data_IF_012688557998
#
_entry.id   IF_012688557998
#
_cell.length_a   1.000
_cell.length_b   1.000
_cell.length_c   1.000
_cell.angle_alpha   90.00
_cell.angle_beta   90.00
_cell.angle_gamma   90.00
#
_symmetry.space_group_name_H-M   'P 1'
#
loop_
_entity.id
_entity.type
_entity.pdbx_description
1 polymer ?
#
# COMPACT_ATOMS: atom_id res chain seq x y z
N UNK A 1 -0.36 -1.69 15.73
CA UNK A 1 -1.06 -0.20 14.75
C UNK A 1 -0.23 0.77 15.58
N UNK A 2 -0.51 1.09 16.90
CA UNK A 2 0.15 2.33 17.65
C UNK A 2 1.90 2.31 17.31
N UNK A 3 2.23 1.08 17.39
CA UNK A 3 4.03 1.30 17.39
C UNK A 3 4.24 1.31 15.89
N UNK A 4 3.33 1.43 15.02
CA UNK A 4 4.13 1.69 13.57
C UNK A 4 3.76 3.12 13.48
N UNK A 5 2.92 4.23 14.14
CA UNK A 5 2.86 5.11 14.09
C UNK A 5 4.22 5.81 15.46
N UNK A 6 4.05 5.08 16.38
CA UNK A 6 5.80 5.63 16.91
C UNK A 6 6.56 5.64 16.62
N UNK A 7 7.32 4.70 15.74
CA UNK A 7 8.43 4.45 14.30
C UNK A 7 7.98 5.85 13.67
N UNK A 8 7.15 6.22 12.90
CA UNK A 8 7.38 7.32 12.13
C UNK A 8 7.25 8.33 12.80
N UNK A 9 6.22 8.72 13.58
CA UNK A 9 6.30 9.76 14.36
C UNK A 9 7.27 10.90 15.02
N UNK A 10 8.00 9.37 16.47
CA UNK A 10 9.29 9.68 16.99
C UNK A 10 10.51 9.35 16.14
N UNK A 11 10.50 8.50 15.66
CA UNK A 11 11.29 7.41 15.32
C UNK A 11 12.78 8.44 13.77
N UNK A 12 11.05 7.96 12.63
CA UNK A 12 11.44 8.74 11.55
C UNK A 12 12.04 10.19 11.61
N UNK A 13 11.19 10.92 12.33
CA UNK A 13 11.33 12.80 12.60
C UNK A 13 12.91 12.78 12.59
N UNK A 14 13.57 12.20 13.75
CA UNK A 14 14.76 11.96 13.87
C UNK A 14 15.99 11.83 12.72
N UNK A 15 15.40 10.96 12.16
CA UNK A 15 16.91 10.50 11.34
C UNK A 15 16.35 11.35 9.50
N UNK A 16 15.26 11.80 9.65
CA UNK A 16 14.51 12.16 8.35
C UNK A 16 15.83 13.33 7.82
N UNK A 17 15.97 13.73 8.23
CA UNK A 17 17.24 14.81 7.49
C UNK A 17 18.85 14.46 6.97
N UNK A 18 18.88 13.35 8.15
CA UNK A 18 20.33 12.78 7.93
C UNK A 18 20.09 11.81 6.66
N UNK A 19 19.18 11.01 6.14
CA UNK A 19 18.38 10.55 5.51
C UNK A 19 18.31 11.17 4.15
N UNK A 20 17.95 12.74 4.09
CA UNK A 20 17.86 13.24 3.10
C UNK A 20 18.94 14.19 2.84
N UNK A 21 20.16 14.33 3.79
CA UNK A 21 20.97 15.76 3.43
C UNK A 21 22.32 14.81 3.18
N UNK A 22 22.14 13.83 3.91
CA UNK A 22 23.68 12.45 3.64
C UNK A 22 23.66 11.14 2.52
N UNK A 23 24.79 10.97 1.79
CA UNK A 23 24.73 10.18 1.22
C UNK A 23 24.26 8.58 1.48
N UNK A 24 22.89 7.65 1.06
CA UNK A 24 22.26 6.48 1.41
C UNK A 24 23.11 5.65 2.56
N UNK A 25 22.91 5.03 3.60
CA UNK A 25 23.57 4.42 4.45
C UNK A 25 23.86 3.09 3.88
N UNK A 26 24.82 2.62 4.04
CA UNK A 26 25.46 1.47 3.45
C UNK A 26 23.65 0.47 4.13
N UNK A 27 23.54 -0.77 3.22
CA UNK A 27 23.08 -1.73 3.59
C UNK A 27 22.94 -2.66 5.17
N UNK A 28 24.43 -2.78 5.99
CA UNK A 28 24.28 -3.04 6.70
C UNK A 28 23.68 -2.28 7.83
N UNK A 29 23.95 -1.06 7.73
CA UNK A 29 23.33 -0.24 8.42
C UNK A 29 21.34 -0.38 8.76
N UNK A 30 21.03 0.31 7.13
CA UNK A 30 19.70 0.28 6.66
C UNK A 30 18.96 -1.17 7.59
N UNK A 31 19.57 -2.86 7.29
CA UNK A 31 18.96 -3.79 7.62
C UNK A 31 19.19 -3.80 9.42
N UNK A 32 19.83 -3.32 9.79
CA UNK A 32 20.49 -3.07 11.44
C UNK A 32 19.10 -2.24 11.55
N UNK A 33 18.55 -1.05 11.30
CA UNK A 33 17.68 -0.37 11.81
C UNK A 33 16.02 -1.04 11.30
N UNK A 34 15.81 -1.65 10.31
CA UNK A 34 15.20 -2.58 9.86
C UNK A 34 14.54 -3.59 11.24
N UNK A 35 16.05 -4.27 11.45
CA UNK A 35 15.62 -5.29 12.24
C UNK A 35 15.08 -4.67 13.48
N UNK A 36 15.74 -3.26 14.41
CA UNK A 36 15.43 -3.19 15.28
C UNK A 36 13.47 -2.06 15.50
N UNK A 37 13.70 -1.95 14.24
CA UNK A 37 11.58 -1.48 13.79
C UNK A 37 10.74 -2.81 14.15
N UNK A 38 11.53 -3.41 13.50
CA UNK A 38 10.65 -5.19 14.07
C UNK A 38 10.79 -5.98 15.27
N UNK A 39 11.59 -5.46 15.49
CA UNK A 39 11.79 -6.36 17.14
C UNK A 39 11.17 -4.96 18.42
N UNK A 40 11.16 -3.83 18.07
CA UNK A 40 9.95 -3.13 18.88
C UNK A 40 8.68 -3.29 18.23
N UNK A 41 8.26 -3.62 17.37
CA UNK A 41 7.13 -3.83 16.33
C UNK A 41 6.22 -5.53 17.01
N UNK A 42 7.11 -6.70 17.34
CA UNK A 42 6.56 -7.60 17.85
C UNK A 42 6.93 -7.93 18.87
N UNK A 43 7.38 -7.00 19.86
CA UNK A 43 8.56 -7.15 21.31
C UNK A 43 9.15 -8.25 20.87
N UNK A 44 10.59 -8.32 20.35
CA UNK A 44 11.00 -9.63 19.91
C UNK A 44 10.58 -11.16 19.81
N UNK A 45 9.59 -11.15 19.50
CA UNK A 45 8.79 -12.25 18.68
C UNK A 45 8.97 -12.11 17.49
N UNK A 46 8.98 -13.65 16.97
CA UNK A 46 9.06 -14.00 15.18
C UNK A 46 7.96 -13.08 14.64
N UNK A 47 7.97 -12.39 13.39
CA UNK A 47 7.21 -11.84 12.18
C UNK A 47 6.20 -12.56 12.12
N UNK A 48 4.94 -12.48 12.80
CA UNK A 48 3.61 -12.93 13.01
C UNK A 48 2.98 -13.33 10.85
N UNK A 49 3.32 -12.00 10.61
CA UNK A 49 3.07 -11.90 8.69
C UNK A 49 4.40 -11.94 8.08
N UNK A 50 4.55 -11.79 7.26
CA UNK A 50 5.77 -11.48 6.01
C UNK A 50 5.72 -10.17 6.08
N UNK A 51 6.95 -9.61 6.22
CA UNK A 51 7.58 -8.04 6.33
C UNK A 51 7.23 -7.76 5.06
N UNK A 52 6.80 -7.64 3.49
CA UNK A 52 6.39 -7.30 2.58
C UNK A 52 4.98 -7.02 3.08
N UNK A 53 3.88 -7.54 3.79
CA UNK A 53 2.65 -7.76 3.96
C UNK A 53 2.62 -6.43 4.77
N UNK A 54 3.28 -6.42 5.91
CA UNK A 54 3.33 -5.65 7.05
C UNK A 54 3.76 -3.75 6.43
N UNK A 55 4.48 -3.88 5.28
CA UNK A 55 4.47 -2.61 4.75
C UNK A 55 3.31 -1.88 4.05
N UNK A 56 2.53 -2.39 3.49
CA UNK A 56 1.36 -2.41 2.53
C UNK A 56 0.41 -1.37 3.63
N UNK A 57 -0.74 -1.01 2.77
CA UNK A 57 -1.63 -0.06 3.95
C UNK A 57 -2.20 -1.08 4.43
N UNK A 58 -3.47 -0.74 5.43
CA UNK A 58 -4.41 -1.49 6.05
C UNK A 58 -5.04 -1.95 5.43
N UNK A 59 -5.49 -1.18 4.28
CA UNK A 59 -6.52 -1.72 3.05
C UNK A 59 -5.96 -2.87 2.32
N UNK A 60 -4.89 -2.60 2.08
CA UNK A 60 -4.40 -3.51 1.17
C UNK A 60 -3.75 -4.90 2.29
N UNK A 61 -4.27 -5.28 3.39
CA UNK A 61 -3.71 -6.39 4.42
C UNK A 61 -2.58 -5.82 5.52
N UNK A 62 -1.85 -4.93 5.13
CA UNK A 62 -1.36 -4.74 5.76
C UNK A 62 -1.14 -3.38 6.74
N UNK A 63 0.07 -2.76 7.79
CA UNK A 63 0.00 -2.67 8.84
C UNK A 63 0.59 -0.99 8.73
N UNK A 64 0.87 -0.56 7.36
CA UNK A 64 1.45 0.31 6.90
C UNK A 64 2.47 1.00 7.85
N UNK A 65 3.69 -0.44 7.63
CA UNK A 65 5.09 -0.32 8.56
C UNK A 65 5.71 0.11 7.42
N UNK A 66 6.85 1.23 8.14
CA UNK A 66 7.60 1.75 6.53
C UNK A 66 8.98 1.17 6.40
N UNK A 67 8.92 1.07 5.04
CA UNK A 67 10.39 0.68 4.10
C UNK A 67 11.57 1.60 4.48
N UNK A 68 12.43 1.20 5.49
CA UNK A 68 13.10 2.56 5.94
C UNK A 68 14.16 2.63 4.30
N UNK A 69 14.76 1.67 3.55
CA UNK A 69 15.35 1.78 2.41
C UNK A 69 14.70 2.00 1.24
N UNK A 70 13.15 1.57 0.92
CA UNK A 70 12.34 2.59 -0.03
C UNK A 70 12.60 4.17 0.51
N UNK A 71 12.16 3.92 2.15
CA UNK A 71 12.33 5.73 2.02
C UNK A 71 13.34 6.14 2.05
N UNK A 72 14.54 6.13 1.89
CA UNK A 72 15.34 6.41 1.89
C UNK A 72 15.82 7.03 0.47
N UNK A 73 15.13 5.90 -0.71
CA UNK A 73 15.37 5.96 -2.41
C UNK A 73 14.34 7.26 -2.47
N UNK A 74 13.38 7.47 -1.79
CA UNK A 74 11.99 8.33 -2.26
C UNK A 74 12.77 9.69 -1.70
N UNK A 75 13.36 9.97 -0.69
CA UNK A 75 13.63 11.11 -0.32
C UNK A 75 14.74 11.62 -1.08
N UNK A 76 15.85 10.16 -1.89
CA UNK A 76 17.09 10.87 -2.26
C UNK A 76 16.49 11.53 -3.88
N UNK A 77 15.12 10.47 -4.07
CA UNK A 77 14.35 11.31 -5.55
C UNK A 77 14.06 12.25 -5.71
N UNK A 78 13.73 13.39 -4.67
CA UNK A 78 13.04 14.33 -4.08
C UNK A 78 13.99 15.61 -4.29
N UNK A 79 15.80 14.86 -4.75
CA UNK A 79 16.63 16.35 -5.15
C UNK A 79 16.46 16.45 -7.05
N UNK A 80 16.18 15.44 -7.49
CA UNK A 80 15.98 15.90 -8.75
C UNK A 80 14.85 17.36 -8.80
N UNK A 81 14.03 16.42 -8.07
CA UNK A 81 13.01 17.97 -8.11
C UNK A 81 13.77 19.39 -7.96
N UNK A 82 14.28 19.45 -6.55
CA UNK A 82 14.99 20.72 -6.51
C UNK A 82 16.37 21.31 -7.45
N UNK A 83 16.94 20.07 -8.01
CA UNK A 83 17.83 20.43 -9.13
C UNK A 83 17.07 21.10 -10.12
N UNK A 84 16.05 20.67 -11.00
CA UNK A 84 15.23 21.08 -11.51
C UNK A 84 14.56 22.39 -11.54
N UNK A 85 13.84 22.25 -10.33
CA UNK A 85 12.85 23.91 -10.01
C UNK A 85 13.18 24.70 -9.33
N UNK A 86 14.60 24.72 -8.54
CA UNK A 86 15.07 25.52 -7.47
C UNK A 86 16.16 26.54 -8.11
N UNK A 87 15.97 27.72 -8.49
CA UNK A 87 17.15 28.57 -8.26
C UNK A 87 18.07 29.11 -7.39
N UNK A 88 18.65 28.45 -7.44
CA UNK A 88 20.18 28.36 -6.10
C UNK A 88 20.95 28.70 -6.22
N UNK A 89 22.43 29.28 -5.34
CA UNK A 89 23.59 29.09 -6.19
C UNK A 89 24.17 27.82 -5.70
N UNK A 90 24.02 26.76 -5.07
CA UNK A 90 24.58 25.46 -5.14
C UNK A 90 23.94 24.71 -6.31
N UNK A 91 23.17 24.84 -6.99
CA UNK A 91 22.97 24.58 -8.31
C UNK A 91 23.57 25.08 -9.61
N UNK A 92 23.87 26.10 -9.39
CA UNK A 92 24.33 26.90 -10.53
C UNK A 92 26.12 26.14 -10.39
N UNK A 93 26.61 26.44 -9.33
CA UNK A 93 27.71 25.51 -8.94
C UNK A 93 27.84 24.30 -9.32
N UNK A 94 26.80 23.30 -9.15
CA UNK A 94 26.63 21.79 -9.49
C UNK A 94 26.78 22.10 -10.94
N UNK A 95 25.63 22.85 -11.89
CA UNK A 95 25.47 22.37 -13.14
C UNK A 95 26.86 23.00 -13.70
N UNK A 96 27.54 23.81 -13.57
CA UNK A 96 28.82 24.00 -14.28
C UNK A 96 29.59 22.87 -13.67
N UNK A 97 29.70 22.40 -12.53
CA UNK A 97 31.00 21.57 -12.49
C UNK A 97 30.09 20.17 -12.90
N UNK A 98 28.91 19.86 -13.61
CA UNK A 98 28.25 18.81 -14.42
C UNK A 98 27.34 18.99 -14.80
N UNK A 99 27.31 19.61 -15.78
CA UNK A 99 26.28 20.18 -17.34
C UNK A 99 25.73 18.99 -17.64
N UNK A 100 25.87 18.17 -17.94
CA UNK A 100 25.04 16.33 -18.09
C UNK A 100 24.41 16.63 -17.13
N UNK A 101 23.93 16.36 -16.40
CA UNK A 101 22.64 16.40 -15.63
C UNK A 101 21.34 17.02 -16.47
N UNK A 102 21.64 18.06 -16.59
CA UNK A 102 20.78 18.45 -17.28
C UNK A 102 19.54 17.86 -18.89
N UNK A 103 20.73 17.18 -19.54
CA UNK A 103 20.83 15.86 -20.36
C UNK A 103 19.41 14.96 -19.68
N UNK A 104 19.47 14.18 -18.70
CA UNK A 104 18.47 13.43 -17.78
C UNK A 104 16.89 13.50 -18.31
N UNK A 105 16.86 14.56 -18.29
CA UNK A 105 15.45 15.35 -19.29
C UNK A 105 14.74 14.49 -20.49
N UNK A 106 15.64 14.41 -21.13
CA UNK A 106 15.70 13.89 -22.78
C UNK A 106 16.79 12.76 -22.92
N UNK A 107 17.35 12.49 -22.38
CA UNK A 107 17.69 10.80 -22.58
C UNK A 107 17.21 9.55 -21.79
N UNK A 108 17.58 8.06 -22.43
CA UNK A 108 16.53 6.98 -21.79
C UNK A 108 17.86 6.94 -20.88
N UNK A 109 17.33 5.57 -20.10
CA UNK A 109 18.19 4.92 -18.83
C UNK A 109 19.21 4.20 -19.32
N UNK A 110 20.26 4.31 -20.48
CA UNK A 110 21.49 3.79 -20.52
C UNK A 110 22.53 5.08 -20.64
N UNK A 111 22.11 6.79 -20.85
CA UNK A 111 22.57 8.04 -20.54
C UNK A 111 22.87 8.11 -18.62
N UNK A 112 21.50 7.23 -18.12
CA UNK A 112 21.56 6.91 -16.93
C UNK A 112 22.82 6.72 -15.95
N UNK A 113 22.96 5.63 -16.50
CA UNK A 113 24.23 4.46 -16.26
C UNK A 113 25.37 5.05 -16.57
N UNK A 114 25.81 5.78 -18.05
CA UNK A 114 26.69 6.45 -18.02
C UNK A 114 27.31 7.71 -17.12
N UNK A 115 26.31 8.83 -16.36
CA UNK A 115 26.43 9.23 -15.41
C UNK A 115 26.66 9.01 -14.08
N UNK A 116 25.98 7.74 -13.80
CA UNK A 116 26.41 6.66 -12.47
C UNK A 116 27.80 6.50 -12.55
N UNK A 117 28.37 6.08 -13.63
CA UNK A 117 29.69 5.86 -13.59
C UNK A 117 30.93 6.85 -13.63
N UNK A 118 30.49 7.82 -14.31
CA UNK A 118 31.50 9.31 -13.86
C UNK A 118 31.30 10.20 -13.32
N UNK A 119 30.25 10.08 -12.28
CA UNK A 119 30.06 10.88 -10.82
C UNK A 119 30.81 10.31 -9.77
N UNK A 120 31.65 11.53 -9.27
CA UNK A 120 32.18 11.37 -7.80
C UNK A 120 31.60 11.13 -6.76
N UNK A 121 30.69 11.90 -6.72
CA UNK A 121 29.96 12.62 -5.91
C UNK A 121 28.76 11.44 -5.32
N UNK A 122 29.18 11.40 -3.89
CA UNK A 122 28.32 9.37 -3.25
C UNK A 122 26.89 10.43 -2.83
N UNK A 123 26.38 11.41 -3.16
CA UNK A 123 24.94 11.34 -2.73
C UNK A 123 24.50 11.78 -4.22
N UNK A 124 24.97 12.17 -5.01
CA UNK A 124 24.31 12.32 -6.44
C UNK A 124 24.30 10.83 -7.55
N UNK A 125 25.48 10.59 -6.58
CA UNK A 125 25.66 8.75 -7.47
C UNK A 125 24.63 8.08 -6.52
N UNK A 126 23.82 7.87 -5.39
CA UNK A 126 22.97 7.44 -4.95
C UNK A 126 21.47 7.85 -5.74
N UNK A 127 21.27 9.68 -5.49
CA UNK A 127 20.04 10.16 -6.57
C UNK A 127 20.16 9.34 -7.95
N UNK A 128 20.99 9.21 -8.62
CA UNK A 128 21.11 9.16 -10.24
C UNK A 128 20.78 7.15 -10.21
N UNK A 129 21.64 6.36 -8.66
CA UNK A 129 21.34 5.54 -9.14
C UNK A 129 19.94 4.67 -8.77
N UNK A 130 18.99 5.76 -7.79
CA UNK A 130 17.73 4.97 -7.35
C UNK A 130 16.80 6.18 -8.43
N UNK A 131 17.03 7.05 -9.04
CA UNK A 131 16.29 7.55 -10.50
C UNK A 131 16.20 6.00 -11.63
N UNK A 132 17.37 5.37 -11.91
CA UNK A 132 17.37 4.31 -12.56
C UNK A 132 16.97 3.10 -12.34
N UNK A 133 16.94 3.05 -11.04
CA UNK A 133 15.58 1.98 -10.15
C UNK A 133 14.23 2.27 -10.60
N UNK A 134 13.61 3.38 -10.02
CA UNK A 134 12.42 4.03 -10.52
C UNK A 134 12.00 3.89 -11.82
N UNK A 135 12.81 4.66 -12.37
CA UNK A 135 12.52 4.64 -14.30
C UNK A 135 12.10 3.31 -14.63
N UNK A 136 12.85 2.10 -14.12
CA UNK A 136 12.72 0.81 -14.94
C UNK A 136 11.40 0.11 -14.08
N UNK A 137 10.99 0.86 -13.06
CA UNK A 137 10.27 0.15 -11.80
C UNK A 137 8.64 0.82 -12.79
N UNK A 138 8.41 2.67 -13.08
CA UNK A 138 7.49 2.66 -14.04
C UNK A 138 7.26 2.16 -14.65
N UNK A 139 6.44 1.67 -15.08
CA UNK A 139 5.74 0.82 -16.52
C UNK A 139 4.90 1.81 -17.24
N UNK A 140 5.32 1.69 -18.14
CA UNK A 140 4.75 2.28 -19.66
C UNK A 140 3.52 2.08 -19.33
N UNK A 141 1.80 2.66 -19.61
CA UNK A 141 0.65 2.10 -19.63
C UNK A 141 0.02 2.93 -21.00
N UNK A 142 0.23 3.98 -20.73
CA UNK A 142 -0.63 4.72 -21.59
C UNK A 142 -0.03 5.18 -22.80
N UNK A 143 -0.98 5.31 -23.75
CA UNK A 143 -0.20 6.25 -24.93
C UNK A 143 0.48 7.65 -25.08
N UNK A 144 0.22 8.02 -23.91
CA UNK A 144 0.95 9.34 -23.59
C UNK A 144 2.14 9.14 -22.67
N UNK A 145 2.23 8.19 -22.06
CA UNK A 145 3.42 7.43 -21.48
C UNK A 145 4.26 7.17 -22.80
N UNK A 146 4.30 7.00 -23.43
CA UNK A 146 4.71 6.15 -24.81
C UNK A 146 5.60 7.43 -25.12
N UNK A 147 4.45 7.88 -26.26
CA UNK A 147 5.02 9.51 -26.28
C UNK A 147 5.83 10.34 -25.72
N UNK A 148 5.99 10.34 -25.02
CA UNK A 148 6.97 11.18 -23.78
C UNK A 148 7.86 10.23 -23.46
N UNK A 149 8.15 8.91 -23.89
CA UNK A 149 9.50 8.41 -23.81
C UNK A 149 10.32 8.75 -25.00
N UNK A 150 11.92 9.13 -23.65
CA UNK A 150 12.89 8.95 -25.02
C UNK A 150 13.17 8.14 -25.45
N UNK A 151 13.40 8.00 -26.70
CA UNK A 151 13.98 6.88 -27.67
C UNK A 151 15.78 7.06 -27.67
N UNK A 152 16.05 8.04 -27.46
CA UNK A 152 17.59 8.13 -27.45
C UNK A 152 18.34 7.61 -26.16
N UNK A 153 19.70 6.94 -26.02
CA UNK A 153 19.99 6.30 -25.21
C UNK A 153 18.87 5.38 -24.13
N UNK A 154 17.93 4.75 -25.04
CA UNK A 154 17.11 4.11 -24.50
C UNK A 154 17.59 2.33 -24.64
N UNK A 155 17.64 1.45 -23.31
CA UNK A 155 17.93 0.18 -23.53
C UNK A 155 16.81 -0.56 -24.68
N UNK A 156 15.47 -0.15 -23.93
CA UNK A 156 14.20 -1.01 -24.95
C UNK A 156 13.90 -0.83 -26.74
N UNK A 157 14.80 0.48 -26.77
CA UNK A 157 14.82 0.78 -28.25
C UNK A 157 16.03 1.02 -28.76
N UNK A 158 16.02 -0.36 -29.69
CA UNK A 158 17.35 -0.39 -30.27
C UNK A 158 16.83 -0.78 -31.80
N UNK A 159 18.60 -0.35 -32.81
CA UNK A 159 18.40 -0.96 -33.91
C UNK A 159 19.29 -1.91 -34.50
N UNK A 160 18.82 -3.27 -34.45
CA UNK A 160 19.54 -4.24 -34.23
C UNK A 160 19.88 -4.58 -32.37
N UNK A 161 21.52 -4.60 -32.07
CA UNK A 161 21.58 -4.76 -30.64
C UNK A 161 21.85 -4.02 -30.42
N UNK A 162 22.28 -2.55 -31.34
CA UNK A 162 22.99 -1.01 -30.40
C UNK A 162 21.56 -0.52 -30.32
N UNK A 163 21.76 0.79 -28.76
CA UNK A 163 21.27 1.94 -28.56
C UNK A 163 21.03 3.28 -29.29
N UNK A 164 20.18 3.84 -29.73
CA UNK A 164 20.04 5.05 -30.74
C UNK A 164 21.33 6.11 -30.15
N UNK A 165 22.10 6.31 -30.27
CA UNK A 165 23.20 7.05 -30.20
C UNK A 165 23.25 8.38 -31.43
N UNK A 166 22.43 8.69 -32.09
CA UNK A 166 22.70 9.76 -33.06
C UNK A 166 22.79 11.38 -32.88
N UNK A 167 24.18 11.52 -33.42
CA UNK A 167 24.79 12.91 -32.82
C UNK A 167 23.42 13.80 -34.01
N UNK A 168 22.82 13.70 -35.25
CA UNK A 168 22.42 14.34 -36.15
C UNK A 168 20.88 14.69 -35.25
N UNK A 169 20.43 13.79 -34.83
CA UNK A 169 18.91 13.29 -33.92
C UNK A 169 19.07 14.47 -32.69
N UNK A 170 20.35 14.27 -32.06
CA UNK A 170 20.86 14.66 -30.97
C UNK A 170 20.80 16.57 -31.07
N UNK A 171 21.77 16.94 -32.13
CA UNK A 171 21.51 18.71 -32.69
C UNK A 171 20.20 19.14 -33.07
N UNK A 172 19.14 18.54 -33.53
CA UNK A 172 18.31 18.55 -33.72
C UNK A 172 17.57 18.89 -33.20
N UNK A 173 17.42 18.22 -31.80
CA UNK A 173 16.95 18.31 -30.33
C UNK A 173 15.88 17.62 -30.80
N UNK A 174 15.89 16.30 -31.01
CA UNK A 174 14.80 15.38 -31.18
C UNK A 174 14.99 14.21 -30.14
N UNK A 175 14.21 14.58 -29.37
CA UNK A 175 14.36 13.19 -28.18
C UNK A 175 13.70 12.49 -27.38
N UNK A 176 11.80 12.83 -28.08
CA UNK A 176 10.68 11.90 -27.80
C UNK A 176 10.23 11.27 -28.78
N UNK A 177 9.57 10.48 -28.52
CA UNK A 177 8.83 9.63 -29.53
C UNK A 177 7.46 10.75 -30.17
N UNK A 178 7.21 11.48 -29.44
CA UNK A 178 5.52 12.49 -29.66
C UNK A 178 6.36 13.13 -31.11
N UNK A 179 7.42 13.46 -31.07
CA UNK A 179 8.45 14.40 -32.33
C UNK A 179 8.42 13.85 -33.32
N UNK A 180 8.13 12.53 -33.25
CA UNK A 180 7.94 11.57 -34.67
C UNK A 180 6.54 11.21 -35.07
N UNK A 181 5.57 11.96 -34.81
CA UNK A 181 4.26 11.78 -34.85
C UNK A 181 3.58 12.87 -34.81
N UNK A 182 2.39 12.44 -35.90
CA UNK A 182 1.24 13.60 -36.05
C UNK A 182 0.17 13.13 -35.94
N UNK A 183 -0.89 13.86 -35.32
CA UNK A 183 -2.45 12.71 -35.25
C UNK A 183 -2.38 11.10 -34.83
N UNK A 184 -1.64 10.74 -34.06
CA UNK A 184 -1.37 9.41 -33.66
C UNK A 184 -0.70 8.80 -34.90
N UNK A 185 -0.64 9.02 -35.83
CA UNK A 185 0.71 8.30 -36.99
C UNK A 185 2.17 8.93 -37.34
N UNK A 186 2.87 8.39 -37.62
CA UNK A 186 4.05 8.63 -37.82
C UNK A 186 4.47 9.43 -38.73
N UNK A 187 5.00 10.38 -38.93
CA UNK A 187 5.27 11.35 -39.60
C UNK A 187 5.91 10.51 -40.67
N UNK A 188 5.66 10.89 -42.39
CA UNK A 188 6.13 10.25 -43.48
C UNK A 188 7.78 10.76 -43.36
N UNK A 189 8.49 10.11 -44.33
CA UNK A 189 10.03 10.59 -44.15
C UNK A 189 10.42 12.00 -44.65
N UNK A 190 9.38 12.27 -45.43
CA UNK A 190 9.38 14.05 -46.35
C UNK A 190 8.89 14.91 -44.89
N UNK A 191 7.73 14.61 -44.52
CA UNK A 191 7.06 15.17 -43.12
C UNK A 191 8.26 15.49 -42.19
N UNK A 192 8.73 14.29 -41.58
CA UNK A 192 10.28 14.50 -40.73
C UNK A 192 10.93 15.38 -41.42
N UNK A 193 11.31 15.22 -43.14
CA UNK A 193 12.53 16.46 -43.17
C UNK A 193 12.39 17.79 -43.21
N UNK A 194 11.55 17.94 -43.56
CA UNK A 194 10.37 19.48 -43.27
C UNK A 194 10.12 20.01 -42.11
N UNK A 195 10.01 19.27 -41.09
CA UNK A 195 9.87 19.28 -39.95
C UNK A 195 10.66 19.69 -39.20
N UNK A 196 11.83 18.69 -38.90
CA UNK A 196 12.90 18.56 -37.76
C UNK A 196 14.02 19.45 -38.91
N UNK A 197 14.60 19.44 -39.91
CA UNK A 197 15.54 19.99 -40.80
C UNK A 197 16.75 18.87 -40.40
N UNK A 198 16.59 17.77 -40.20
CA UNK A 198 17.66 16.69 -39.78
C UNK A 198 17.78 15.73 -41.02
N UNK A 199 19.55 15.77 -40.79
CA UNK A 199 20.17 15.04 -42.49
C UNK A 199 20.31 13.75 -42.09
N UNK A 200 19.00 13.09 -41.69
CA UNK A 200 19.54 11.52 -41.73
C UNK A 200 18.45 11.04 -43.26
N UNK A 201 18.91 10.04 -43.58
CA UNK A 201 18.87 9.15 -44.97
C UNK A 201 17.68 8.79 -44.84
N UNK A 202 17.06 8.15 -45.67
CA UNK A 202 15.44 7.43 -45.70
C UNK A 202 16.13 6.30 -44.94
N UNK A 203 17.19 5.35 -44.82
CA UNK A 203 17.29 4.09 -44.39
C UNK A 203 17.10 4.41 -42.58
N UNK A 204 18.31 5.44 -42.43
CA UNK A 204 17.89 5.54 -41.13
C UNK A 204 17.10 6.25 -40.42
N UNK A 205 16.37 6.73 -41.25
CA UNK A 205 15.17 7.28 -40.54
C UNK A 205 13.95 6.04 -40.74
N UNK A 206 13.84 5.05 -41.14
CA UNK A 206 13.01 4.01 -41.63
C UNK A 206 13.89 3.06 -40.56
N UNK A 207 14.85 2.86 -40.08
CA UNK A 207 15.34 2.19 -38.86
C UNK A 207 14.93 2.64 -37.79
N UNK A 208 15.06 4.03 -37.63
CA UNK A 208 14.53 4.43 -36.05
C UNK A 208 12.79 4.17 -36.15
N UNK A 209 11.84 4.37 -37.25
CA UNK A 209 10.73 4.55 -36.52
C UNK A 209 10.13 2.51 -36.63
N UNK A 210 11.12 1.96 -37.33
CA UNK A 210 10.53 0.49 -37.34
C UNK A 210 11.09 -0.30 -35.49
N UNK A 211 12.01 0.09 -35.09
CA UNK A 211 12.76 0.03 -33.74
C UNK A 211 11.64 0.87 -32.61
N UNK A 212 10.95 2.03 -33.02
CA UNK A 212 10.04 2.59 -31.86
C UNK A 212 8.96 1.99 -32.27
N UNK A 213 8.41 1.34 -33.27
CA UNK A 213 7.07 0.51 -33.75
C UNK A 213 7.20 -1.16 -32.91
N UNK A 214 8.36 -1.53 -33.53
CA UNK A 214 8.90 -2.91 -32.28
C UNK A 214 8.81 -2.51 -30.82
N UNK A 215 8.96 -1.42 -30.66
CA UNK A 215 8.60 -1.25 -29.05
C UNK A 215 7.29 -1.02 -28.48
N UNK A 216 6.45 -0.40 -29.70
CA UNK A 216 5.08 0.23 -28.67
C UNK A 216 4.32 -1.24 -29.09
N UNK A 217 4.50 -2.31 -30.47
CA UNK A 217 4.30 -3.15 -30.18
C UNK A 217 4.02 -4.24 -28.95
N UNK A 218 5.39 -3.97 -28.27
CA UNK A 218 5.79 -4.91 -27.18
C UNK A 218 5.02 -4.21 -25.96
N UNK A 219 4.80 -2.90 -25.85
CA UNK A 219 3.99 -2.46 -24.99
C UNK A 219 2.59 -2.52 -24.54
N UNK A 220 2.17 -2.59 -25.50
CA UNK A 220 0.69 -2.19 -26.43
C UNK A 220 -0.02 -1.11 -25.11
N UNK A 221 0.08 0.23 -25.37
CA UNK A 221 -0.29 1.64 -24.49
C UNK A 221 -1.57 1.13 -25.08
N UNK A 222 -2.51 1.42 -23.92
CA UNK A 222 -3.77 1.86 -23.68
C UNK A 222 -4.08 3.34 -24.34
N UNK A 223 -4.95 3.60 -25.19
CA UNK A 223 -5.54 4.47 -26.22
C UNK A 223 -5.75 6.04 -24.59
N UNK A 224 -6.04 5.90 -23.65
CA UNK A 224 -6.19 7.01 -22.44
C UNK A 224 -5.00 8.04 -22.63
N UNK A 225 -5.39 9.22 -23.11
CA UNK A 225 -5.05 10.83 -23.05
C UNK A 225 -4.89 11.49 -21.68
N UNK A 226 -3.29 11.46 -21.25
CA UNK A 226 -3.08 12.25 -20.07
C UNK A 226 -2.15 13.45 -20.52
N UNK A 227 -2.30 14.72 -20.43
CA UNK A 227 -1.62 15.52 -20.64
C UNK A 227 -0.12 15.57 -20.30
N UNK A 228 1.28 14.20 -20.58
CA UNK A 228 2.19 14.65 -19.97
C UNK A 228 3.16 15.46 -20.59
N UNK A 229 4.15 15.81 -20.38
CA UNK A 229 4.84 17.14 -20.94
C UNK A 229 6.59 16.45 -20.71
N UNK A 230 6.85 15.39 -20.26
CA UNK A 230 8.20 15.06 -19.42
C UNK A 230 7.84 13.58 -19.44
N UNK A 231 9.26 12.90 -19.54
CA UNK A 231 9.21 11.04 -19.64
C UNK A 231 8.13 10.96 -18.41
N UNK A 232 8.23 9.73 -18.43
CA UNK A 232 6.60 9.39 -17.42
C UNK A 232 7.27 9.18 -15.99
N UNK A 233 8.59 8.87 -15.85
CA UNK A 233 9.28 8.54 -14.40
C UNK A 233 9.63 10.45 -14.00
N UNK A 234 10.16 10.84 -14.49
CA UNK A 234 10.77 12.40 -13.73
C UNK A 234 9.03 13.23 -13.94
N UNK A 235 7.97 13.06 -14.93
CA UNK A 235 6.90 13.21 -14.20
C UNK A 235 6.00 13.55 -13.16
N UNK A 236 5.84 12.18 -12.70
CA UNK A 236 6.25 11.29 -11.29
C UNK A 236 6.60 12.51 -10.44
N UNK A 237 8.20 12.53 -10.39
CA UNK A 237 9.04 13.27 -9.34
C UNK A 237 8.69 14.86 -9.49
N UNK A 238 8.39 15.17 -10.68
CA UNK A 238 8.07 16.70 -10.52
C UNK A 238 6.69 17.09 -10.26
N UNK A 239 5.87 16.76 -10.65
CA UNK A 239 4.51 17.16 -10.66
C UNK A 239 4.10 16.45 -8.63
N UNK A 240 4.72 15.96 -7.77
CA UNK A 240 4.55 15.89 -6.85
C UNK A 240 4.56 17.05 -5.89
N UNK A 241 3.12 17.08 -5.64
CA UNK A 241 3.06 18.75 -4.72
C UNK A 241 3.65 18.52 -3.45
N UNK A 242 3.80 17.37 -2.79
CA UNK A 242 4.76 17.78 -1.53
C UNK A 242 4.74 16.06 -0.82
N UNK A 243 5.70 16.15 -0.48
CA UNK A 243 6.47 14.57 -0.04
C UNK A 243 6.72 13.16 -0.76
N UNK A 244 7.00 12.38 -0.18
CA UNK A 244 7.62 11.32 -1.10
C UNK A 244 7.08 10.63 -1.35
N UNK A 245 5.39 10.55 -0.72
CA UNK A 245 4.21 9.53 -0.58
C UNK A 245 4.02 8.78 -2.37
N UNK A 246 4.18 9.54 -3.52
CA UNK A 246 3.74 8.55 -4.50
C UNK A 246 4.77 8.25 -5.23
N UNK A 247 6.23 8.40 -5.32
CA UNK A 247 7.59 7.86 -5.39
C UNK A 247 7.69 6.88 -4.03
N UNK A 248 7.42 6.90 -3.23
CA UNK A 248 7.43 6.09 -2.29
C UNK A 248 6.39 4.62 -2.68
N UNK A 249 5.37 5.05 -3.24
CA UNK A 249 4.34 3.58 -3.22
C UNK A 249 4.85 3.13 -4.91
N UNK A 250 5.54 4.10 -5.73
CA UNK A 250 6.26 2.95 -6.72
C UNK A 250 6.87 2.34 -6.86
N UNK A 251 7.96 2.63 -5.76
CA UNK A 251 8.94 1.86 -5.29
C UNK A 251 8.53 0.42 -4.77
N UNK A 252 7.91 1.06 -3.86
CA UNK A 252 7.39 0.17 -2.98
C UNK A 252 6.78 -1.33 -3.52
N UNK A 253 6.25 -1.62 -4.79
CA UNK A 253 6.30 -2.75 -5.86
C UNK A 253 5.35 -3.77 -4.98
N UNK A 254 4.31 -3.99 -4.49
CA UNK A 254 3.77 -5.29 -3.31
C UNK A 254 2.57 -5.89 -4.04
N UNK A 255 3.15 -6.93 -5.00
CA UNK A 255 2.14 -7.79 -5.79
C UNK A 255 1.69 -8.99 -4.71
N UNK A 256 2.44 -9.39 -3.86
CA UNK A 256 2.21 -10.77 -2.92
C UNK A 256 0.78 -10.48 -2.47
N UNK A 257 0.15 -11.62 -2.58
CA UNK A 257 -1.06 -12.19 -1.72
C UNK A 257 -0.98 -12.20 -0.82
N UNK A 258 -1.91 -11.91 0.14
CA UNK A 258 -1.53 -12.18 1.91
C UNK A 258 -2.07 -13.43 1.47
N UNK A 259 -1.05 -14.15 2.68
CA UNK A 259 -1.60 -15.62 3.52
C UNK A 259 -2.81 -15.70 3.92
N UNK A 260 -3.72 -14.75 4.72
CA UNK A 260 -5.24 -15.03 4.94
C UNK A 260 -5.81 -15.27 3.81
N UNK A 261 -6.05 -14.20 2.80
CA UNK A 261 -6.79 -14.91 1.90
C UNK A 261 -6.90 -15.75 1.16
N UNK A 262 -5.33 -16.09 1.07
CA UNK A 262 -5.35 -17.69 -0.11
C UNK A 262 -5.97 -18.95 1.46
N UNK A 263 -5.80 -18.75 2.54
CA UNK A 263 -6.39 -19.70 3.57
C UNK A 263 -7.60 -19.65 3.94
N UNK A 264 -8.66 -18.11 3.64
CA UNK A 264 -9.92 -17.79 3.49
C UNK A 264 -10.34 -18.42 2.64
N UNK A 265 -10.26 -17.90 1.47
CA UNK A 265 -10.17 -18.78 0.26
C UNK A 265 -10.69 -19.82 -0.45
N UNK A 266 -9.80 -20.72 0.39
CA UNK A 266 -10.05 -22.13 0.35
C UNK A 266 -11.53 -23.03 1.17
N UNK A 267 -11.40 -21.97 2.03
CA UNK A 267 -12.25 -22.17 3.35
C UNK A 267 -13.88 -21.16 2.45
N UNK A 268 -14.10 -20.26 1.89
CA UNK A 268 -15.28 -19.32 1.83
C UNK A 268 -15.20 -18.91 0.15
N UNK A 269 -16.22 -18.88 -0.30
CA UNK A 269 -16.82 -17.92 -1.16
C UNK A 269 -16.12 -16.53 -1.34
N UNK A 270 -15.06 -15.95 -1.10
CA UNK A 270 -14.54 -14.97 -0.78
C UNK A 270 -13.70 -14.37 -2.70
N UNK A 271 -13.78 -13.26 -2.94
CA UNK A 271 -13.27 -12.55 -3.79
C UNK A 271 -12.21 -11.61 -3.72
N UNK A 272 -11.36 -11.07 -4.52
CA UNK A 272 -10.27 -10.14 -4.07
C UNK A 272 -10.92 -8.68 -3.87
N UNK A 273 -12.10 -8.18 -4.11
CA UNK A 273 -13.24 -7.44 -4.20
C UNK A 273 -13.73 -7.19 -2.67
N UNK A 274 -14.08 -8.36 -2.46
CA UNK A 274 -14.46 -8.50 -0.84
C UNK A 274 -13.43 -8.42 0.16
N UNK A 275 -12.82 -8.77 -0.05
CA UNK A 275 -11.68 -9.02 0.91
C UNK A 275 -10.97 -7.58 1.17
N UNK A 276 -10.91 -6.32 -0.48
CA UNK A 276 -10.56 -4.91 0.14
C UNK A 276 -11.80 -4.33 0.95
N UNK A 277 -12.87 -4.46 0.43
CA UNK A 277 -13.88 -4.08 1.40
C UNK A 277 -13.75 -4.56 3.07
N UNK A 278 -13.90 -5.20 3.17
CA UNK A 278 -13.54 -6.16 4.63
C UNK A 278 -12.31 -5.56 4.98
N UNK A 279 -11.62 -5.22 5.19
CA UNK A 279 -10.07 -3.96 5.49
C UNK A 279 -10.66 -2.47 5.56
N UNK A 280 -11.17 -2.28 4.75
CA UNK A 280 -12.39 -0.55 4.78
C UNK A 280 -12.80 -0.45 5.35
N UNK A 281 -13.64 -1.31 5.90
CA UNK A 281 -14.73 -1.33 6.59
C UNK A 281 -13.86 -1.60 8.15
N UNK A 282 -13.61 -2.58 8.39
CA UNK A 282 -12.34 -2.48 9.72
C UNK A 282 -11.65 -0.89 9.97
N UNK A 283 -11.31 -0.34 9.10
CA UNK A 283 -10.61 1.23 9.21
C UNK A 283 -11.67 1.95 9.65
N UNK A 284 -13.38 1.78 8.95
CA UNK A 284 -14.30 3.20 9.34
C UNK A 284 -14.99 2.30 10.23
N UNK A 285 -15.15 1.13 11.17
CA UNK A 285 -15.93 0.74 12.04
C UNK A 285 -15.66 1.55 13.29
N UNK A 286 -14.48 1.34 13.51
CA UNK A 286 -13.64 1.82 15.18
C UNK A 286 -12.24 2.48 14.84
N UNK A 287 -12.07 3.42 16.24
CA UNK A 287 -10.18 3.95 16.17
C UNK A 287 -9.87 3.18 17.54
N UNK A 288 -10.61 1.92 17.57
CA UNK A 288 -9.75 1.46 19.21
C UNK A 288 -8.91 0.21 18.69
N UNK A 289 -7.88 0.30 18.62
CA UNK A 289 -6.60 -0.39 18.02
C UNK A 289 -6.87 -1.72 18.55
N UNK A 290 -7.11 -2.04 19.78
CA UNK A 290 -7.30 -3.55 20.33
C UNK A 290 -8.50 -4.44 19.53
N UNK A 291 -9.76 -3.83 19.29
CA UNK A 291 -10.70 -4.31 18.24
C UNK A 291 -9.85 -4.11 16.88
N UNK A 292 -9.18 -3.66 15.98
CA UNK A 292 -8.65 -3.79 14.84
C UNK A 292 -7.45 -4.91 15.14
N UNK A 293 -6.89 -4.90 15.87
CA UNK A 293 -5.91 -5.94 15.96
C UNK A 293 -6.41 -7.19 15.85
N UNK A 294 -7.37 -7.48 16.67
CA UNK A 294 -8.32 -8.86 17.11
C UNK A 294 -8.55 -9.15 15.45
N UNK A 295 -9.40 -8.21 14.51
CA UNK A 295 -10.05 -8.56 13.70
C UNK A 295 -8.78 -9.00 12.62
N UNK A 296 -7.94 -7.71 12.67
CA UNK A 296 -6.65 -7.81 11.63
C UNK A 296 -5.66 -9.35 11.71
N UNK A 297 -5.85 -10.16 13.03
CA UNK A 297 -5.18 -11.45 13.19
C UNK A 297 -6.90 -12.54 13.28
N UNK A 298 -7.50 -12.07 12.86
CA UNK A 298 -8.45 -13.00 12.62
C UNK A 298 -8.36 -13.63 11.11
N UNK A 299 -8.34 -11.87 10.33
CA UNK A 299 -8.26 -11.72 8.54
C UNK A 299 -7.00 -12.51 7.83
N UNK A 300 -5.80 -12.39 8.80
CA UNK A 300 -4.32 -13.32 8.23
C UNK A 300 -4.35 -14.48 9.14
N UNK A 301 -5.63 -15.00 9.77
CA UNK A 301 -5.75 -16.32 10.44
C UNK A 301 -4.28 -16.46 11.20
N UNK A 302 -3.84 -15.68 12.24
CA UNK A 302 -2.62 -15.70 13.07
C UNK A 302 -3.13 -15.55 14.34
N UNK A 303 -4.61 -15.27 13.91
CA UNK A 303 -4.66 -15.24 16.02
C UNK A 303 -4.49 -16.76 16.89
N UNK A 304 -3.94 -16.24 18.05
CA UNK A 304 -3.58 -17.54 18.88
C UNK A 304 -4.99 -18.60 19.21
N UNK A 305 -4.90 -19.75 19.04
CA UNK A 305 -5.92 -20.32 19.33
C UNK A 305 -5.27 -21.69 20.05
N UNK A 306 -6.12 -22.65 20.40
CA UNK A 306 -5.36 -23.99 21.29
C UNK A 306 -4.90 -25.06 20.41
N UNK A 307 -5.48 -24.74 19.51
CA UNK A 307 -5.09 -25.84 18.04
C UNK A 307 -3.49 -25.16 17.52
N UNK A 308 -3.80 -24.10 17.76
CA UNK A 308 -2.60 -23.35 17.48
C UNK A 308 -1.26 -23.46 17.86
N UNK A 309 -1.65 -23.48 19.45
CA UNK A 309 -0.68 -23.65 20.44
C UNK A 309 -0.04 -25.06 20.51
N UNK A 310 -1.08 -25.88 20.36
CA UNK A 310 -0.38 -27.16 20.47
C UNK A 310 0.31 -27.45 19.24
N UNK A 311 -0.11 -27.17 18.33
CA UNK A 311 1.24 -27.40 17.08
C UNK A 311 2.93 -26.88 17.70
N UNK A 312 3.09 -26.44 18.58
CA UNK A 312 4.01 -26.09 18.89
C UNK A 312 4.55 -26.06 20.19
N UNK A 313 3.60 -26.75 21.13
CA UNK A 313 3.67 -27.16 22.85
C UNK A 313 2.80 -28.39 22.90
N UNK A 314 3.69 -29.67 22.91
CA UNK A 314 2.95 -30.83 22.54
C UNK A 314 1.81 -31.35 23.95
N UNK A 315 1.97 -30.76 25.00
CA UNK A 315 1.51 -31.01 26.21
C UNK A 315 0.21 -29.81 26.40
N UNK A 316 -0.19 -28.87 25.34
CA UNK A 316 -1.42 -28.28 25.64
C UNK A 316 -2.30 -28.89 24.44
N UNK A 317 -3.24 -29.08 25.18
CA UNK A 317 -4.43 -29.63 24.55
C UNK A 317 -5.11 -28.75 23.08
N UNK A 318 -5.64 -29.23 22.17
CA UNK A 318 -5.92 -28.28 21.06
C UNK A 318 -7.73 -28.17 20.87
N UNK A 319 -8.24 -28.71 22.46
CA UNK A 319 -9.77 -28.70 22.40
C UNK A 319 -10.17 -27.12 22.90
N UNK A 320 -11.41 -26.74 22.36
CA UNK A 320 -12.06 -25.58 22.75
C UNK A 320 -11.76 -25.44 24.35
N UNK A 321 -12.06 -23.93 24.63
CA UNK A 321 -11.66 -23.44 25.70
C UNK A 321 -13.25 -23.82 26.14
N UNK A 322 -14.44 -23.25 25.33
CA UNK A 322 -15.72 -23.73 25.97
C UNK A 322 -16.11 -24.37 25.54
N UNK A 323 -16.37 -25.33 25.00
CA UNK A 323 -17.04 -27.12 24.61
C UNK A 323 -16.28 -28.18 24.83
N UNK A 324 -14.51 -27.90 25.05
CA UNK A 324 -14.14 -29.32 25.69
C UNK A 324 -14.13 -30.45 24.64
N UNK A 325 -14.83 -30.33 23.30
CA UNK A 325 -14.91 -31.51 22.49
C UNK A 325 -14.41 -31.48 21.30
N UNK A 326 -13.89 -29.93 20.64
CA UNK A 326 -13.31 -29.94 19.14
C UNK A 326 -12.42 -29.31 19.44
N UNK A 327 -11.32 -29.42 18.60
CA UNK A 327 -10.32 -28.62 18.00
C UNK A 327 -10.66 -26.64 18.05
N UNK A 328 -10.22 -26.39 18.75
CA UNK A 328 -10.19 -24.75 19.02
C UNK A 328 -9.45 -23.83 17.71
N UNK A 329 -10.05 -23.82 16.80
CA UNK A 329 -9.61 -23.07 15.33
C UNK A 329 -10.48 -22.22 15.51
N UNK A 330 -10.16 -20.65 14.18
CA UNK A 330 -10.39 -19.80 14.35
C UNK A 330 -11.99 -19.30 14.16
N UNK A 331 -12.47 -20.54 13.38
CA UNK A 331 -13.70 -20.55 12.47
C UNK A 331 -14.56 -21.08 14.20
N UNK A 332 -13.82 -22.46 14.56
CA UNK A 332 -14.72 -23.07 15.71
C UNK A 332 -15.04 -21.89 17.15
N UNK A 333 -13.93 -21.37 17.21
CA UNK A 333 -13.98 -20.22 18.74
C UNK A 333 -15.33 -19.35 17.83
N UNK A 334 -15.23 -18.71 16.69
CA UNK A 334 -16.13 -17.39 16.45
C UNK A 334 -17.51 -18.05 16.09
N UNK A 335 -18.01 -19.33 15.45
CA UNK A 335 -19.36 -19.75 14.80
C UNK A 335 -19.57 -20.67 15.27
N UNK A 336 -18.14 -22.09 14.75
CA UNK A 336 -19.07 -23.55 15.22
C UNK A 336 -19.30 -23.94 16.61
N UNK A 337 -18.38 -23.47 17.39
CA UNK A 337 -18.83 -23.71 19.20
C UNK A 337 -20.63 -23.36 19.91
N UNK A 338 -20.67 -24.67 19.79
CA UNK A 338 -22.32 -24.38 20.27
C UNK A 338 -22.40 -23.23 21.78
N UNK A 339 -21.66 -22.99 22.38
CA UNK A 339 -21.61 -22.11 23.55
C UNK A 339 -21.71 -20.89 23.12
N UNK A 340 -20.43 -20.65 22.19
CA UNK A 340 -20.43 -18.99 21.13
C UNK A 340 -22.01 -18.63 20.34
N UNK A 341 -22.44 -20.20 19.96
CA UNK A 341 -24.05 -20.01 19.41
C UNK A 341 -24.88 -19.49 19.84
N UNK A 342 -24.55 -20.14 21.17
CA UNK A 342 -26.13 -20.21 22.04
C UNK A 342 -26.07 -18.55 22.87
N UNK A 343 -25.09 -18.26 22.79
CA UNK A 343 -24.33 -16.56 23.19
C UNK A 343 -24.57 -15.65 22.24
N UNK A 344 -24.57 -15.68 20.83
CA UNK A 344 -24.79 -15.13 19.56
C UNK A 344 -26.14 -14.89 19.29
N UNK A 345 -26.72 -16.19 19.68
CA UNK A 345 -28.50 -16.06 19.91
C UNK A 345 -29.03 -15.61 20.49
N UNK A 346 -28.43 -15.74 21.92
CA UNK A 346 -29.12 -14.56 22.76
C UNK A 346 -28.95 -13.53 22.44
N UNK A 347 -27.33 -12.97 22.01
CA UNK A 347 -27.17 -11.23 21.30
C UNK A 347 -28.39 -10.61 20.52
N UNK A 348 -28.63 -12.08 19.52
CA UNK A 348 -29.32 -11.47 18.70
C UNK A 348 -30.70 -10.83 18.97
N UNK A 349 -31.20 -11.82 20.17
CA UNK A 349 -32.51 -11.75 20.99
C UNK A 349 -32.69 -10.38 21.59
N UNK A 350 -31.75 -9.94 22.03
CA UNK A 350 -30.86 -8.57 22.98
C UNK A 350 -31.45 -7.48 21.74
N UNK A 351 -30.73 -7.49 20.74
CA UNK A 351 -30.54 -6.76 19.34
C UNK A 351 -32.05 -6.34 19.36
N UNK A 352 -32.33 -7.16 18.54
CA UNK A 352 -33.77 -7.70 17.87
C UNK A 352 -34.89 -7.01 18.60
N UNK A 353 -35.13 -7.27 20.36
CA UNK A 353 -36.49 -6.79 20.90
C UNK A 353 -35.99 -5.83 21.35
N UNK A 354 -34.98 -4.75 21.63
CA UNK A 354 -34.44 -3.83 22.27
C UNK A 354 -33.60 -2.48 20.72
N UNK A 355 -33.83 -2.38 19.96
CA UNK A 355 -33.38 -2.02 18.57
C UNK A 355 -34.95 -1.44 17.78
N UNK A 356 -34.69 -0.03 17.32
CA UNK A 356 -35.79 0.87 16.75
C UNK A 356 -35.19 0.40 15.32
N UNK A 357 -34.62 -0.72 14.63
CA UNK A 357 -34.44 -1.33 13.64
C UNK A 357 -36.29 -2.27 13.28
N UNK A 358 -35.97 -1.72 11.81
CA UNK A 358 -37.06 -2.92 10.52
C UNK A 358 -36.34 -3.91 10.67
N UNK A 359 -35.46 -4.52 10.82
CA UNK A 359 -34.77 -5.78 10.00
C UNK A 359 -34.54 -6.85 11.10
N UNK A 360 -34.86 -8.00 10.97
CA UNK A 360 -34.40 -8.83 11.88
C UNK A 360 -32.85 -9.04 12.05
N UNK A 361 -32.18 -8.54 12.39
CA UNK A 361 -30.85 -9.06 13.03
C UNK A 361 -30.06 -10.30 13.36
N UNK A 362 -29.38 -11.14 12.15
CA UNK A 362 -28.72 -12.15 12.47
C UNK A 362 -27.25 -12.42 12.17
N UNK A 363 -26.31 -12.57 13.08
CA UNK A 363 -25.43 -13.49 12.75
C UNK A 363 -24.92 -14.23 11.89
N UNK A 364 -23.93 -14.10 11.00
CA UNK A 364 -23.57 -15.19 10.31
C UNK A 364 -21.88 -15.55 10.36
N UNK A 365 -22.04 -16.56 9.60
CA UNK A 365 -20.43 -17.52 9.73
C UNK A 365 -19.33 -15.81 9.25
N UNK A 366 -19.94 -15.61 7.83
CA UNK A 366 -19.13 -13.99 7.26
C UNK A 366 -19.08 -12.57 7.95
N UNK A 367 -19.86 -12.49 9.08
CA UNK A 367 -19.89 -11.64 10.04
C UNK A 367 -18.94 -11.72 10.76
N UNK A 368 -19.04 -13.01 11.32
CA UNK A 368 -18.28 -13.72 12.49
C UNK A 368 -16.67 -13.99 12.00
N UNK A 369 -16.52 -13.95 10.68
CA UNK A 369 -14.55 -14.17 10.38
C UNK A 369 -14.29 -12.90 10.10
N UNK A 370 -14.83 -12.10 8.77
CA UNK A 370 -14.94 -11.03 8.27
C UNK A 370 -15.24 -9.52 8.65
N UNK A 371 -16.13 -9.62 9.51
CA UNK A 371 -16.90 -8.49 10.13
C UNK A 371 -17.47 -7.57 9.08
N UNK A 372 -17.95 -8.48 7.87
CA UNK A 372 -18.68 -8.20 7.04
C UNK A 372 -19.31 -9.22 5.73
N UNK A 373 -20.84 -8.62 5.67
CA UNK A 373 -21.75 -9.68 4.94
C UNK A 373 -21.63 -9.24 3.43
N UNK A 374 -21.56 -9.72 2.84
CA UNK A 374 -21.82 -9.42 1.04
C UNK A 374 -23.20 -9.26 0.54
N UNK A 375 -24.08 -10.22 1.40
CA UNK A 375 -25.69 -10.05 0.85
C UNK A 375 -26.63 -8.82 1.85
N UNK A 376 -25.92 -7.95 2.84
CA UNK A 376 -27.00 -7.53 4.01
C UNK A 376 -25.97 -6.61 4.18
N UNK A 377 -26.54 -5.04 3.92
CA UNK A 377 -25.78 -3.75 4.58
C UNK A 377 -25.95 -3.77 5.92
N UNK A 378 -25.07 -3.87 6.57
CA UNK A 378 -24.80 -3.29 8.28
C UNK A 378 -24.95 -1.76 8.56
N UNK A 379 -25.29 -1.56 9.81
CA UNK A 379 -25.17 -0.12 10.06
C UNK A 379 -23.68 0.12 10.73
N UNK A 380 -23.50 1.06 10.97
CA UNK A 380 -22.02 1.04 11.83
C UNK A 380 -22.20 0.93 12.88
N UNK A 381 -23.02 0.83 13.62
CA UNK A 381 -23.15 -0.13 14.95
C UNK A 381 -23.29 -1.35 15.11
N UNK A 382 -23.95 -2.14 14.29
CA UNK A 382 -23.96 -3.20 13.88
C UNK A 382 -22.45 -3.78 13.94
N UNK A 383 -21.72 -3.23 12.87
CA UNK A 383 -20.65 -3.79 13.18
C UNK A 383 -19.65 -3.52 13.92
N UNK A 384 -19.25 -2.10 14.87
CA UNK A 384 -19.23 -1.97 16.17
C UNK A 384 -19.66 -3.51 16.73
N UNK A 385 -20.63 -3.57 17.38
CA UNK A 385 -21.14 -4.58 18.42
C UNK A 385 -20.38 -5.54 17.82
N UNK A 386 -20.30 -6.22 16.24
CA UNK A 386 -20.04 -7.63 16.03
C UNK A 386 -18.28 -7.63 16.74
N UNK A 387 -17.87 -6.28 16.62
CA UNK A 387 -16.29 -6.50 16.63
C UNK A 387 -15.86 -6.76 18.07
N UNK A 388 -16.80 -6.34 19.28
CA UNK A 388 -16.79 -6.35 20.38
C UNK A 388 -17.27 -7.27 20.68
N UNK A 389 -18.32 -8.06 20.07
CA UNK A 389 -18.70 -9.33 20.45
C UNK A 389 -17.59 -10.38 20.42
N UNK A 390 -16.79 -10.35 19.76
CA UNK A 390 -15.38 -11.12 18.98
C UNK A 390 -14.69 -10.81 20.19
N UNK A 391 -14.36 -9.91 20.52
CA UNK A 391 -13.38 -9.27 21.08
C UNK A 391 -14.11 -10.00 22.74
N UNK A 392 -15.06 -9.89 23.18
CA UNK A 392 -15.84 -10.18 24.38
C UNK A 392 -15.09 -12.05 24.31
N UNK A 393 -15.39 -12.67 23.52
CA UNK A 393 -15.51 -14.47 23.05
C UNK A 393 -14.13 -14.37 23.26
N UNK A 394 -12.96 -13.98 22.32
CA UNK A 394 -11.56 -13.56 22.63
C UNK A 394 -10.78 -13.64 23.93
N UNK A 395 -11.11 -12.40 25.46
CA UNK A 395 -11.43 -12.45 26.23
C UNK A 395 -11.80 -13.16 27.19
N UNK A 396 -13.03 -13.70 26.95
CA UNK A 396 -13.49 -15.12 27.58
C UNK A 396 -12.52 -16.08 27.52
N UNK A 397 -12.31 -16.42 26.21
CA UNK A 397 -11.43 -17.40 26.36
C UNK A 397 -9.79 -17.85 26.92
N UNK A 398 -9.77 -16.36 26.76
CA UNK A 398 -7.84 -16.33 27.43
C UNK A 398 -7.94 -16.10 29.16
N UNK A 399 -9.09 -15.33 29.71
CA UNK A 399 -9.58 -15.69 30.75
C UNK A 399 -10.40 -17.03 31.59
N UNK A 400 -10.40 -17.65 30.37
CA UNK A 400 -11.48 -19.23 31.18
C UNK A 400 -12.56 -18.34 31.45
N UNK A 401 -13.41 -17.54 31.05
CA UNK A 401 -14.48 -17.30 31.61
C UNK A 401 -15.61 -17.85 30.92
N UNK A 402 -16.45 -17.86 31.71
CA UNK A 402 -17.97 -18.14 30.68
C UNK A 402 -18.74 -17.12 29.90
N UNK A 403 -19.51 -17.59 28.95
CA UNK A 403 -19.93 -16.42 27.91
C UNK A 403 -21.37 -16.13 29.02
N UNK A 404 -21.27 -14.82 29.19
CA UNK A 404 -22.57 -13.65 29.81
C UNK A 404 -22.77 -12.61 29.22
N UNK A 405 -24.06 -12.71 28.78
CA UNK A 405 -24.56 -11.76 28.12
C UNK A 405 -24.64 -10.29 29.03
N UNK A 406 -25.10 -10.16 30.24
CA UNK A 406 -25.40 -8.97 31.28
C UNK A 406 -23.58 -8.42 31.06
N UNK A 407 -22.95 -9.59 31.20
CA UNK A 407 -21.47 -9.05 30.80
C UNK A 407 -21.09 -8.17 29.81
N UNK A 408 -21.28 -8.70 28.78
CA UNK A 408 -21.65 -8.00 27.23
C UNK A 408 -21.94 -6.99 27.57
N UNK A 409 -23.21 -6.54 27.67
CA UNK A 409 -24.16 -5.75 27.73
C UNK A 409 -23.17 -4.56 28.78
N UNK A 410 -22.71 -5.14 30.31
CA UNK A 410 -21.85 -4.09 30.56
C UNK A 410 -20.93 -3.26 30.21
N UNK A 411 -20.16 -4.09 29.15
CA UNK A 411 -18.59 -3.66 28.81
C UNK A 411 -19.29 -2.72 26.97
N UNK A 412 -19.91 -3.25 26.42
CA UNK A 412 -20.91 -2.46 25.30
C UNK A 412 -21.48 -0.81 25.92
N UNK A 413 -21.78 -0.81 26.87
CA UNK A 413 -22.29 0.49 27.92
C UNK A 413 -21.00 1.69 27.94
N UNK A 414 -19.97 0.48 28.81
CA UNK A 414 -18.91 1.11 29.11
C UNK A 414 -18.12 1.91 28.11
N UNK A 415 -18.27 1.67 26.41
CA UNK A 415 -17.62 2.05 25.17
C UNK A 415 -18.55 3.11 24.89
N UNK A 416 -19.75 2.83 25.28
CA UNK A 416 -20.62 3.98 25.03
C UNK A 416 -20.82 5.38 25.65
N UNK A 417 -20.39 5.21 26.89
CA UNK A 417 -19.97 6.33 27.81
C UNK A 417 -18.65 6.43 27.32
N UNK A 418 -17.46 6.16 26.89
CA UNK A 418 -16.58 6.61 26.39
C UNK A 418 -16.66 7.67 25.52
N UNK A 419 -17.25 7.03 24.25
CA UNK A 419 -17.69 7.70 23.09
C UNK A 419 -18.35 9.14 23.16
N UNK A 420 -19.34 8.63 24.77
CA UNK A 420 -19.93 10.63 24.54
C UNK A 420 -19.36 11.01 25.06
N UNK A 421 -18.49 10.50 26.36
CA UNK A 421 -17.26 11.95 26.73
C UNK A 421 -16.55 12.48 25.35
N UNK A 422 -15.88 11.70 24.69
CA UNK A 422 -15.17 12.03 23.80
C UNK A 422 -16.11 12.89 22.86
N UNK A 423 -17.17 12.82 22.24
CA UNK A 423 -17.67 13.36 21.52
C UNK A 423 -18.61 14.41 21.41
N UNK A 424 -19.01 14.58 22.88
CA UNK A 424 -19.71 15.24 23.83
C UNK A 424 -21.46 15.99 23.33
N UNK A 425 -21.80 14.65 22.83
CA UNK A 425 -22.97 14.67 22.15
C UNK A 425 -23.69 14.98 20.82
N UNK A 426 -22.08 15.20 20.22
CA UNK A 426 -22.21 15.34 18.68
C UNK A 426 -23.38 15.02 18.32
N UNK A 427 -23.98 15.43 17.12
CA UNK A 427 -25.39 14.74 16.20
C UNK A 427 -24.68 13.41 15.37
N UNK A 428 -23.62 13.47 15.00
CA UNK A 428 -23.04 12.21 14.58
C UNK A 428 -23.11 10.78 15.75
N UNK A 429 -22.81 11.26 17.02
CA UNK A 429 -22.78 10.51 18.45
C UNK A 429 -24.15 10.07 18.62
N UNK A 430 -25.51 10.64 18.20
CA UNK A 430 -26.87 11.14 18.69
C UNK A 430 -27.44 9.65 17.77
N UNK A 431 -27.00 9.66 16.29
CA UNK A 431 -27.45 9.46 15.02
C UNK A 431 -26.90 7.86 15.27
N UNK A 432 -25.92 7.60 15.84
CA UNK A 432 -24.95 6.32 15.98
C UNK A 432 -25.65 5.45 17.24
N UNK A 433 -25.74 5.77 18.51
CA UNK A 433 -26.06 5.34 19.74
C UNK A 433 -27.46 5.27 19.36
N UNK A 434 -28.76 6.49 19.16
CA UNK A 434 -30.10 6.58 19.75
C UNK A 434 -30.57 5.13 19.26
N UNK A 435 -30.23 4.50 18.38
CA UNK A 435 -31.41 3.05 18.20
C UNK A 435 -31.02 2.41 18.98
N UNK A 436 -29.82 2.24 19.86
CA UNK A 436 -29.12 0.93 20.44
C UNK A 436 -29.73 1.32 21.88
N UNK A 437 -29.99 2.94 22.42
CA UNK A 437 -30.04 3.17 23.60
C UNK A 437 -31.08 1.96 24.33
N UNK A 438 -31.64 1.77 23.91
CA UNK A 438 -32.76 0.55 24.81
C UNK A 438 -32.06 -0.91 25.10
N UNK A 439 -30.87 -0.95 24.72
CA UNK A 439 -30.04 -1.87 25.67
C UNK A 439 -29.61 -1.63 26.72
N UNK A 440 -29.08 -0.61 26.67
CA UNK A 440 -28.95 -0.11 27.89
C UNK A 440 -29.85 0.55 29.30
N UNK A 441 -30.77 0.51 29.31
CA UNK A 441 -32.41 0.63 29.99
C UNK A 441 -31.95 0.11 31.53
N UNK A 442 -31.35 -1.03 31.42
CA UNK A 442 -30.99 -1.88 32.68
C UNK A 442 -29.83 -1.41 33.51
N UNK A 443 -29.40 -0.36 32.84
CA UNK A 443 -27.82 0.33 33.44
C UNK A 443 -27.91 2.09 33.57
N UNK A 444 -29.11 2.35 33.33
CA UNK A 444 -29.44 3.88 32.77
C UNK A 444 -30.40 3.88 34.74
#
# INVERSE_FOLDING_TARGET
MEKTTVIKTLVLSKIVHLLLALPSPSDKILNKLNKLFYNFLWKEKPDPIKRNISKQKLIDGGIGMIDIEVFDKSLKLTWLKRFFETKSKWKTLFESAFPEMNNIKNFGNVYIEHLINILTNPFWKNVLKYYFEFSSKKTIRTMDDFKNTSFLFNSNIRIGHKVIKDKLIINSQIFFIQQLMHNDNYLSFNEFKTLHRCNLNFLQYNSLICAIKSYENKIKPTPIKCKLKLQPALEVILTTKSGTAPIYKVLLDSNEKYQGYIKWSSKTEIDKTDWIETFEKLKNTTKDTKLRWLQYRILHNILTTNKSVSNFKREQTPLCTFCNKHDETILHLFWECQKVKDFLKGLENVINNRCMHSFNFRFTKSLMIFGYCFDITTDSICDLVILIAKYFIYRCKVQKLNLNIQLFKRELYNRYLVEKIVNKNSVIFRNKWGPYLNIFKSFL
#
